data_IF_692705351459
#
_entry.id   IF_692705351459
#
_cell.length_a   1.000
_cell.length_b   1.000
_cell.length_c   1.000
_cell.angle_alpha   90.00
_cell.angle_beta   90.00
_cell.angle_gamma   90.00
#
_symmetry.space_group_name_H-M   'P 1'
#
loop_
_entity.id
_entity.type
_entity.pdbx_description
1 polymer ?
#
# COMPACT_ATOMS: atom_id res chain seq x y z
N UNK A 1 10.87 14.12 -12.53
CA UNK A 1 10.51 13.54 -11.42
C UNK A 1 9.32 12.43 -10.81
N UNK A 2 9.27 11.58 -10.22
CA UNK A 2 8.46 9.83 -10.42
C UNK A 2 7.46 10.16 -10.28
N UNK A 3 6.29 10.04 -11.17
CA UNK A 3 4.84 9.95 -10.90
C UNK A 3 4.34 9.63 -9.68
N UNK A 4 4.50 8.90 -8.96
CA UNK A 4 4.56 7.97 -8.06
C UNK A 4 5.83 7.58 -7.65
N UNK A 5 5.26 7.65 -5.89
CA UNK A 5 6.47 7.07 -4.95
C UNK A 5 5.99 5.80 -3.82
N UNK A 6 6.81 4.73 -3.51
CA UNK A 6 6.43 4.06 -2.88
C UNK A 6 5.72 4.02 -1.48
N UNK A 7 4.79 2.87 -1.47
CA UNK A 7 4.51 3.76 -0.25
C UNK A 7 5.45 3.60 1.51
N UNK A 8 5.74 2.77 1.01
CA UNK A 8 7.19 2.19 2.23
C UNK A 8 8.20 2.65 2.45
N UNK A 9 8.94 3.41 1.14
CA UNK A 9 9.56 4.42 1.25
C UNK A 9 9.55 5.56 1.72
N UNK A 10 7.97 6.30 1.46
CA UNK A 10 7.81 7.15 1.80
C UNK A 10 7.43 7.16 3.30
N UNK A 11 7.32 6.36 3.74
CA UNK A 11 6.48 6.23 5.25
C UNK A 11 8.22 5.79 5.91
N UNK A 12 9.18 5.65 5.60
CA UNK A 12 10.65 5.51 5.75
C UNK A 12 11.03 6.73 6.34
N UNK A 13 10.85 7.24 5.42
CA UNK A 13 11.38 8.88 4.82
C UNK A 13 10.65 9.89 5.97
N UNK A 14 9.38 9.43 6.54
CA UNK A 14 8.96 10.29 7.36
C UNK A 14 8.71 9.89 8.49
N UNK A 15 9.39 8.33 8.99
CA UNK A 15 9.37 7.80 10.39
C UNK A 15 8.11 7.54 10.92
N UNK A 16 6.81 7.42 9.96
CA UNK A 16 6.18 6.59 9.92
C UNK A 16 5.67 5.44 9.24
N UNK A 17 4.38 4.99 10.45
CA UNK A 17 4.59 3.66 9.83
C UNK A 17 3.56 2.90 8.08
N UNK A 18 4.02 2.31 7.54
CA UNK A 18 2.78 2.24 5.98
C UNK A 18 1.19 2.03 6.31
N UNK A 19 1.01 1.43 7.00
CA UNK A 19 -0.42 1.97 7.93
C UNK A 19 -0.87 3.58 7.64
N UNK A 20 0.01 4.09 8.67
CA UNK A 20 -0.34 5.70 8.82
C UNK A 20 -0.41 6.07 7.79
N UNK A 21 0.91 6.08 6.48
CA UNK A 21 0.83 6.99 5.77
C UNK A 21 -0.40 6.56 4.55
N UNK A 22 -0.39 5.35 4.38
CA UNK A 22 -1.85 5.03 3.87
C UNK A 22 -3.17 5.72 4.29
N UNK A 23 -3.47 5.21 5.58
CA UNK A 23 -4.60 5.86 6.27
C UNK A 23 -5.14 7.56 5.64
N UNK A 24 -3.89 8.57 5.88
CA UNK A 24 -3.66 9.50 6.04
C UNK A 24 -4.13 9.57 4.54
N UNK A 25 -3.43 9.00 3.55
CA UNK A 25 -3.86 9.52 1.94
C UNK A 25 -5.10 9.37 1.88
N UNK A 26 -5.69 8.18 2.40
CA UNK A 26 -7.24 7.53 2.08
C UNK A 26 -8.50 8.26 2.61
N UNK A 27 -8.21 9.42 3.99
CA UNK A 27 -8.74 9.94 4.34
C UNK A 27 -8.74 11.79 3.68
N UNK A 28 -7.47 11.88 2.68
CA UNK A 28 -7.88 13.04 1.94
C UNK A 28 -8.29 12.68 0.63
N UNK A 29 -9.18 11.23 0.21
CA UNK A 29 -9.71 11.02 -0.58
C UNK A 29 -8.33 10.76 -1.88
N UNK A 30 -7.57 10.76 -1.53
CA UNK A 30 -6.24 10.75 -2.48
C UNK A 30 -6.12 8.77 -2.46
N UNK A 31 -5.71 7.99 -3.81
CA UNK A 31 -6.39 6.80 -4.68
C UNK A 31 -4.51 6.43 -4.26
N UNK A 32 -4.97 5.37 -3.94
CA UNK A 32 -3.41 4.53 -4.17
C UNK A 32 -3.44 3.34 -5.17
N UNK A 33 -2.46 2.66 -5.49
CA UNK A 33 -2.10 2.02 -7.08
C UNK A 33 -1.42 0.57 -6.07
N UNK A 34 -1.96 -0.12 -7.23
CA UNK A 34 -0.71 -1.28 -7.71
C UNK A 34 0.00 -0.97 -8.74
N UNK A 35 1.69 -0.93 -8.25
CA UNK A 35 2.30 -1.02 -9.30
C UNK A 35 3.92 -2.12 -9.84
N UNK A 36 2.95 -2.75 -10.89
CA UNK A 36 3.93 -3.91 -11.22
C UNK A 36 5.31 -3.85 -11.45
N UNK A 37 5.88 -2.41 -11.59
CA UNK A 37 6.91 -2.12 -12.04
C UNK A 37 6.86 -2.03 -13.59
N UNK A 38 8.22 -1.12 -13.87
CA UNK A 38 8.55 -1.62 -15.77
C UNK A 38 9.33 -2.81 -15.87
N UNK A 39 8.51 -3.72 -17.01
CA UNK A 39 9.52 -4.42 -17.63
C UNK A 39 8.27 -5.22 -18.77
N UNK A 40 8.37 -5.21 -20.33
CA UNK A 40 7.52 -5.00 -20.86
C UNK A 40 6.76 -6.80 -21.12
N UNK A 41 6.60 -7.25 -19.73
CA UNK A 41 5.89 -8.68 -19.76
C UNK A 41 4.58 -8.17 -19.20
N UNK A 42 3.89 -9.24 -19.56
CA UNK A 42 2.25 -9.78 -19.42
C UNK A 42 2.29 -10.16 -17.50
N UNK A 43 1.44 -9.73 -17.05
CA UNK A 43 0.87 -10.20 -15.62
C UNK A 43 -0.29 -11.25 -16.02
N UNK A 44 0.11 -12.11 -15.33
CA UNK A 44 -1.63 -13.16 -15.22
C UNK A 44 -2.26 -12.40 -14.75
N UNK A 45 -4.02 -12.11 -14.72
CA UNK A 45 -4.86 -11.66 -13.63
C UNK A 45 -5.65 -12.38 -13.86
N UNK A 46 -6.79 -12.36 -12.91
CA UNK A 46 -8.30 -12.96 -12.42
C UNK A 46 -8.89 -11.47 -12.47
N UNK A 47 -10.34 -11.61 -13.33
CA UNK A 47 -12.07 -10.82 -13.38
C UNK A 47 -12.56 -10.90 -12.03
N UNK A 48 -13.00 -9.93 -11.34
CA UNK A 48 -13.87 -10.15 -10.76
C UNK A 48 -15.69 -10.29 -11.22
N UNK A 49 -15.21 -9.81 -12.65
CA UNK A 49 -16.53 -10.51 -13.56
C UNK A 49 -16.76 -12.09 -13.88
N UNK A 50 -17.80 -12.68 -13.06
CA UNK A 50 -17.33 -13.69 -13.54
C UNK A 50 -18.76 -13.60 -14.95
N UNK A 51 -18.37 -15.30 -16.02
CA UNK A 51 -18.63 -15.04 -17.36
C UNK A 51 -19.11 -16.45 -17.10
N UNK A 52 -20.39 -17.01 -17.14
CA UNK A 52 -20.75 -18.47 -17.37
C UNK A 52 -20.48 -19.07 -16.22
N UNK A 53 -20.26 -18.19 -15.18
CA UNK A 53 -19.75 -19.22 -13.42
C UNK A 53 -18.58 -19.01 -13.40
N UNK A 54 -17.90 -18.80 -14.37
CA UNK A 54 -16.74 -19.39 -14.20
C UNK A 54 -15.56 -17.85 -13.96
N UNK A 55 -14.38 -17.41 -13.72
CA UNK A 55 -13.35 -16.99 -13.83
C UNK A 55 -12.58 -16.69 -14.67
N UNK A 56 -12.13 -15.63 -15.34
CA UNK A 56 -11.68 -15.55 -16.75
C UNK A 56 -10.35 -14.82 -16.13
N UNK A 57 -8.98 -15.80 -16.72
CA UNK A 57 -7.79 -15.23 -16.29
C UNK A 57 -7.33 -14.37 -17.88
N UNK A 58 -6.61 -12.99 -17.75
CA UNK A 58 -6.34 -12.64 -18.40
C UNK A 58 -4.79 -12.14 -18.48
N UNK A 59 -4.40 -11.85 -19.64
CA UNK A 59 -2.96 -10.98 -19.44
C UNK A 59 -2.99 -9.59 -19.68
N UNK A 60 -2.48 -8.88 -18.36
CA UNK A 60 -2.56 -7.55 -18.53
C UNK A 60 -1.35 -7.07 -18.41
N UNK A 61 -0.70 -5.43 -19.25
CA UNK A 61 0.47 -5.20 -19.16
C UNK A 61 0.89 -4.96 -18.19
N UNK A 62 2.09 -5.19 -17.32
CA UNK A 62 3.07 -4.50 -16.07
C UNK A 62 2.70 -2.53 -16.14
N UNK A 63 2.46 -2.46 -15.15
CA UNK A 63 2.20 -1.09 -15.09
C UNK A 63 1.76 -0.54 -13.79
N UNK A 64 1.60 0.56 -13.70
CA UNK A 64 0.57 1.00 -12.70
C UNK A 64 -0.71 1.30 -12.86
N UNK A 65 -1.53 0.62 -11.52
CA UNK A 65 -2.80 0.81 -12.10
C UNK A 65 -3.71 1.06 -10.20
N UNK A 66 -4.13 2.06 -10.83
CA UNK A 66 -5.02 2.64 -9.27
C UNK A 66 -5.99 1.18 -8.82
N UNK A 67 -6.00 1.39 -7.48
CA UNK A 67 -6.85 0.13 -6.98
C UNK A 67 -8.58 0.30 -6.85
N UNK A 68 -8.79 -0.18 -6.91
CA UNK A 68 -10.42 -0.56 -6.41
C UNK A 68 -10.79 -0.15 -5.19
N UNK A 69 -11.90 0.75 -4.89
CA UNK A 69 -12.19 1.70 -3.50
C UNK A 69 -12.22 0.30 -2.54
N UNK A 70 -12.60 -1.07 -2.58
CA UNK A 70 -12.87 -2.20 -1.72
C UNK A 70 -11.35 -2.42 -1.81
N UNK A 71 -10.27 -2.71 -2.69
CA UNK A 71 -9.36 -3.37 -2.09
C UNK A 71 -8.54 -2.08 -1.49
N UNK A 72 -8.34 -1.12 -1.90
CA UNK A 72 -8.04 0.20 -1.27
C UNK A 72 -8.09 0.22 0.17
N UNK A 73 -9.13 0.01 0.26
CA UNK A 73 -10.36 -0.10 2.12
C UNK A 73 -9.26 -1.24 2.73
N UNK A 74 -9.34 -2.58 2.07
CA UNK A 74 -8.84 -3.95 2.16
C UNK A 74 -7.28 -3.60 2.32
N UNK A 75 -6.43 -2.89 1.58
CA UNK A 75 -5.06 -2.68 1.92
C UNK A 75 -5.23 -1.76 3.21
N UNK A 76 -5.32 -0.82 3.33
CA UNK A 76 -5.51 -0.17 4.45
C UNK A 76 -5.77 -1.13 6.22
N UNK A 77 -6.53 -1.94 5.78
CA UNK A 77 -6.87 -2.67 7.01
C UNK A 77 -5.64 -4.11 7.74
N UNK A 78 -5.49 -4.56 5.96
CA UNK A 78 -4.10 -5.38 6.03
C UNK A 78 -3.31 -4.54 6.74
N UNK A 79 -2.80 -3.10 6.01
CA UNK A 79 -1.58 -2.39 6.66
C UNK A 79 -1.72 -2.49 8.29
N UNK A 80 -2.71 -1.97 9.00
CA UNK A 80 -3.52 -2.26 10.34
C UNK A 80 -2.82 -3.30 11.13
N UNK A 81 -2.87 -4.69 10.51
CA UNK A 81 -2.53 -5.86 11.01
C UNK A 81 -1.30 -5.92 10.52
N UNK A 82 -0.40 -5.28 9.93
CA UNK A 82 0.41 -5.72 9.80
C UNK A 82 1.36 -6.89 8.70
N UNK A 83 -0.26 -6.81 7.40
CA UNK A 83 -0.51 -8.06 6.92
C UNK A 83 0.07 -7.09 5.16
N UNK A 84 1.16 -7.47 5.17
CA UNK A 84 1.64 -6.82 3.66
C UNK A 84 1.03 -7.55 2.11
N UNK A 85 1.21 -8.26 2.65
CA UNK A 85 -0.16 -9.49 1.55
C UNK A 85 -0.75 -9.05 0.40
N UNK A 86 -0.67 -8.49 -0.76
CA UNK A 86 -1.15 -7.41 -1.71
C UNK A 86 -2.33 -8.66 -2.95
N UNK A 87 -1.69 -9.89 -2.37
CA UNK A 87 -2.99 -11.24 -3.08
C UNK A 87 -4.26 -10.92 -2.68
N UNK A 88 -4.91 -11.26 -3.97
CA UNK A 88 -6.55 -10.94 -4.13
C UNK A 88 -6.81 -9.33 -3.36
N UNK A 89 -6.15 -8.71 -3.56
CA UNK A 89 -6.31 -7.08 -4.08
C UNK A 89 -6.67 -6.98 -5.59
N UNK A 90 -7.82 -5.98 -5.77
CA UNK A 90 -8.40 -5.78 -7.17
C UNK A 90 -7.69 -4.17 -7.29
N UNK A 91 -7.83 -4.04 -8.70
CA UNK A 91 -7.37 -3.10 -9.54
C UNK A 91 -8.07 -2.61 -10.85
N UNK A 92 -8.43 -1.09 -10.87
CA UNK A 92 -8.70 -0.90 -12.37
C UNK A 92 -7.86 -0.57 -13.82
N UNK A 93 -8.51 -1.65 -14.61
CA UNK A 93 -7.99 -0.88 -15.91
C UNK A 93 -9.04 -0.66 -17.20
N UNK A 94 -8.72 0.93 -17.01
CA UNK A 94 -9.79 1.56 -17.77
C UNK A 94 -11.27 1.39 -16.63
N UNK A 95 -12.41 0.77 -17.54
CA UNK A 95 -13.67 0.68 -16.57
C UNK A 95 -13.52 -1.17 -16.02
N UNK A 96 -12.85 -1.80 -16.07
CA UNK A 96 -13.11 -3.59 -15.02
C UNK A 96 -12.02 -3.24 -14.20
N UNK A 97 -12.48 -4.22 -13.35
CA UNK A 97 -12.03 -4.46 -11.66
C UNK A 97 -11.34 -5.44 -12.21
N UNK A 98 -9.94 -5.72 -12.14
CA UNK A 98 -9.05 -7.10 -12.07
C UNK A 98 -8.42 -7.45 -10.64
N UNK A 99 -8.64 -8.36 -10.48
CA UNK A 99 -8.32 -8.86 -9.09
C UNK A 99 -6.35 -9.57 -9.55
N UNK A 100 -5.63 -8.87 -9.13
CA UNK A 100 -4.55 -9.54 -8.39
C UNK A 100 -4.55 -11.38 -8.18
N UNK A 101 -4.27 -12.06 -8.60
CA UNK A 101 -3.62 -13.21 -8.25
C UNK A 101 -2.86 -13.99 -8.09
N UNK A 102 -2.09 -14.61 -6.42
CA UNK A 102 -0.85 -14.50 -6.34
C UNK A 102 -0.90 -15.74 -7.54
N UNK A 103 -0.09 -15.73 -8.53
CA UNK A 103 0.23 -16.62 -9.76
C UNK A 103 1.83 -17.53 -9.58
N UNK A 104 2.75 -16.64 -8.48
CA UNK A 104 3.48 -17.52 -8.17
C UNK A 104 4.63 -16.33 -7.62
N UNK A 105 6.14 -16.36 -7.40
CA UNK A 105 7.20 -15.86 -6.86
C UNK A 105 6.99 -14.60 -7.86
N UNK A 106 6.96 -14.04 -8.90
CA UNK A 106 6.92 -13.03 -9.41
C UNK A 106 5.88 -11.63 -8.86
N UNK A 107 5.36 -11.91 -7.72
CA UNK A 107 4.60 -10.90 -6.44
C UNK A 107 5.14 -10.04 -5.79
N UNK A 108 6.88 -10.34 -5.49
CA UNK A 108 7.76 -9.62 -4.99
C UNK A 108 8.08 -8.27 -5.48
N UNK A 109 8.09 -8.65 -6.58
CA UNK A 109 7.74 -6.94 -7.56
C UNK A 109 7.10 -6.11 -7.36
N UNK A 110 5.65 -6.97 -6.91
CA UNK A 110 4.64 -5.63 -6.55
C UNK A 110 4.92 -4.85 -5.33
N UNK A 111 4.50 -3.36 -5.33
CA UNK A 111 4.37 -2.56 -4.46
C UNK A 111 2.80 -1.84 -4.32
N UNK A 112 2.86 -1.01 -3.30
CA UNK A 112 1.91 -0.26 -3.25
C UNK A 112 2.45 1.37 -3.71
N UNK A 113 2.03 2.12 -4.72
CA UNK A 113 2.39 3.59 -4.91
C UNK A 113 1.05 4.78 -4.55
N UNK A 114 2.10 5.66 -4.03
CA UNK A 114 0.93 7.02 -4.18
C UNK A 114 1.56 7.93 -5.45
N UNK A 115 0.53 8.87 -5.77
CA UNK A 115 0.94 10.15 -6.49
C UNK A 115 1.79 11.24 -5.80
N UNK A 116 3.17 11.50 -6.24
CA UNK A 116 3.80 12.30 -5.29
C UNK A 116 3.25 14.09 -5.29
N UNK A 117 2.48 14.14 -5.55
CA UNK A 117 1.44 14.94 -5.47
C UNK A 117 0.23 15.10 -4.30
N UNK A 118 -0.14 14.16 -4.22
CA UNK A 118 -0.93 13.27 -2.74
C UNK A 118 -0.26 12.93 -1.38
N UNK A 119 0.83 13.33 -2.19
CA UNK A 119 2.25 12.61 -0.74
C UNK A 119 2.10 13.95 -0.35
N UNK A 120 2.91 15.13 -1.03
CA UNK A 120 2.78 16.17 -0.62
C UNK A 120 1.84 16.92 0.03
N UNK A 121 0.52 16.32 -0.11
CA UNK A 121 -0.51 17.07 0.90
C UNK A 121 -0.58 16.77 2.43
N UNK A 122 0.09 15.54 2.71
CA UNK A 122 0.20 14.95 4.31
C UNK A 122 0.52 16.47 4.81
N UNK A 123 0.16 15.90 5.97
CA UNK A 123 0.98 16.93 7.39
C UNK A 123 2.45 16.45 7.58
N UNK A 124 2.84 17.48 7.71
CA UNK A 124 4.44 17.82 7.67
C UNK A 124 4.83 16.26 9.04
N UNK A 125 5.88 15.51 8.52
CA UNK A 125 6.11 14.27 9.14
C UNK A 125 6.39 14.67 10.77
N UNK A 126 6.20 13.51 11.95
CA UNK A 126 6.45 14.03 13.61
C UNK A 126 7.65 14.37 13.64
N UNK A 127 8.45 15.48 13.99
CA UNK A 127 9.64 16.16 14.62
C UNK A 127 10.19 15.08 14.85
N UNK A 128 11.08 13.87 15.11
CA UNK A 128 12.08 13.34 15.39
C UNK A 128 12.66 14.29 16.36
N UNK A 129 12.71 14.09 17.62
CA UNK A 129 13.38 14.98 18.26
C UNK A 129 14.64 14.20 18.59
N UNK A 130 15.62 14.09 17.41
CA UNK A 130 16.53 13.11 17.58
C UNK A 130 17.89 14.24 18.71
N UNK A 131 18.22 13.43 19.78
CA UNK A 131 19.57 13.86 20.50
C UNK A 131 19.31 14.43 21.76
N UNK A 132 18.81 14.37 22.90
CA UNK A 132 19.27 15.10 24.24
C UNK A 132 19.42 13.65 25.00
N UNK A 133 20.93 13.33 25.48
CA UNK A 133 21.17 12.79 26.41
C UNK A 133 20.63 13.27 27.54
N UNK A 134 19.33 12.96 28.72
CA UNK A 134 19.56 13.68 30.09
C UNK A 134 19.22 11.95 30.97
N UNK A 135 19.78 11.49 31.62
CA UNK A 135 19.46 10.47 32.71
C UNK A 135 18.37 10.99 33.36
N UNK A 136 17.05 10.09 33.82
CA UNK A 136 16.19 9.41 34.65
C UNK A 136 15.91 8.51 34.98
N UNK A 137 16.78 7.61 35.79
CA UNK A 137 15.62 7.08 36.70
C UNK A 137 14.34 5.72 36.49
N UNK A 138 14.79 4.85 36.54
CA UNK A 138 13.43 3.91 36.43
C UNK A 138 12.71 3.25 38.00
N UNK A 139 11.73 4.29 37.92
CA UNK A 139 10.60 4.26 39.35
C UNK A 139 10.32 3.18 39.05
N UNK A 140 10.33 2.03 39.74
CA UNK A 140 10.12 0.89 40.32
C UNK A 140 9.07 1.03 41.25
N UNK A 141 7.68 0.90 40.53
CA UNK A 141 6.90 0.85 41.38
C UNK A 141 6.42 -0.78 42.07
N UNK A 142 6.61 -1.14 43.39
CA UNK A 142 6.79 -1.87 44.05
C UNK A 142 4.87 -1.87 43.94
N UNK A 143 3.77 -2.79 43.38
CA UNK A 143 2.53 -2.80 44.19
C UNK A 143 2.87 -4.15 45.44
N UNK A 144 2.47 -3.17 46.45
CA UNK A 144 1.58 -3.83 47.63
C UNK A 144 0.47 -3.50 47.85
N UNK A 145 -0.77 -4.20 47.52
CA UNK A 145 -2.17 -4.67 48.38
C UNK A 145 -2.57 -6.24 47.95
#
# INVERSE_FOLDING_TARGET
MTKYLNLEEVSLKRGETPFKVARMLTRKECKLFLDFREDNELLLCITEKMIEGNYHLFQVKKGTYPMSLKSQHECVRRLSNTNFDLSGLSFMVGKDEIRLRSVDDEDRSVCVVAHTKDVAKLPPPPIHMGGGNCDRRVSIRKNKF
#
